data_IF_964879344140
#
_entry.id   IF_964879344140
#
_cell.length_a   1.000
_cell.length_b   1.000
_cell.length_c   1.000
_cell.angle_alpha   90.00
_cell.angle_beta   90.00
_cell.angle_gamma   90.00
#
_symmetry.space_group_name_H-M   'P 1'
#
loop_
_entity.id
_entity.type
_entity.pdbx_description
1 polymer ?
#
# COMPACT_ATOMS: atom_id res chain seq x y z
N UNK A 1 0.87 4.38 15.06
CA UNK A 1 1.34 3.37 13.68
C UNK A 1 -0.03 2.65 13.36
N UNK A 2 -0.84 2.77 12.48
CA UNK A 2 -1.42 1.59 12.06
C UNK A 2 -0.95 0.27 11.91
N UNK A 3 -1.46 -0.82 11.70
CA UNK A 3 -0.98 -2.46 11.87
C UNK A 3 -2.03 -2.81 11.42
N UNK A 4 -2.07 -3.74 10.51
CA UNK A 4 -2.82 -4.58 9.61
C UNK A 4 -2.25 -5.98 9.55
N UNK A 5 -2.81 -6.83 10.12
CA UNK A 5 -2.58 -8.01 9.95
C UNK A 5 -3.52 -8.69 9.02
N UNK A 6 -3.18 -9.69 7.63
CA UNK A 6 -3.89 -10.28 7.24
C UNK A 6 -3.19 -11.55 6.69
N UNK A 7 -4.27 -12.98 6.88
CA UNK A 7 -2.98 -13.94 6.84
C UNK A 7 -1.61 -14.44 7.50
N UNK A 8 -0.57 -14.45 7.06
CA UNK A 8 0.60 -14.27 8.28
C UNK A 8 1.20 -13.21 7.66
N UNK A 9 0.88 -12.37 6.78
CA UNK A 9 1.67 -10.82 6.70
C UNK A 9 0.98 -9.92 7.39
N UNK A 10 1.87 -9.05 8.19
CA UNK A 10 1.89 -7.52 9.11
C UNK A 10 2.38 -6.86 8.58
N UNK A 11 1.61 -5.70 8.46
CA UNK A 11 1.93 -4.21 7.65
C UNK A 11 2.11 -3.47 8.65
N UNK A 12 3.39 -2.32 9.36
CA UNK A 12 3.12 -1.57 9.89
C UNK A 12 3.64 -0.54 9.19
N UNK A 13 2.72 0.63 9.46
CA UNK A 13 3.17 1.89 8.75
C UNK A 13 3.27 3.46 9.69
N UNK A 14 3.73 4.46 9.06
CA UNK A 14 3.44 5.62 10.62
C UNK A 14 1.95 5.86 10.56
N UNK A 15 1.62 6.64 11.73
CA UNK A 15 0.68 7.47 11.72
C UNK A 15 0.20 8.47 10.68
N UNK A 16 1.07 9.10 9.59
CA UNK A 16 1.40 9.99 8.58
C UNK A 16 2.75 10.52 8.90
N UNK A 17 2.41 11.04 6.97
CA UNK A 17 3.88 11.71 6.83
C UNK A 17 3.76 13.32 5.88
N UNK A 18 4.55 13.95 5.74
CA UNK A 18 4.45 15.48 4.82
C UNK A 18 4.18 15.00 3.59
N UNK A 19 3.33 16.03 3.04
CA UNK A 19 3.43 15.68 1.79
C UNK A 19 3.08 17.54 1.43
N UNK A 20 3.69 18.23 0.32
CA UNK A 20 3.42 19.60 0.21
C UNK A 20 3.55 20.77 1.06
N UNK A 21 3.99 20.28 2.07
CA UNK A 21 3.94 21.05 3.74
C UNK A 21 2.59 21.11 4.08
N UNK A 22 2.13 19.59 4.42
CA UNK A 22 0.59 19.23 4.45
C UNK A 22 1.03 17.66 5.62
N UNK A 23 0.12 17.55 6.52
CA UNK A 23 0.70 16.40 7.20
C UNK A 23 -1.02 15.16 6.59
N UNK A 24 -0.47 14.24 6.11
CA UNK A 24 -1.04 13.10 5.55
C UNK A 24 -1.50 12.24 6.22
N UNK A 25 -2.56 11.76 7.52
CA UNK A 25 -2.85 10.89 7.62
C UNK A 25 -2.97 9.30 7.37
N UNK A 26 -2.63 8.85 8.01
CA UNK A 26 -3.30 7.67 7.52
C UNK A 26 -3.81 6.15 8.78
N UNK A 27 -5.03 6.08 8.26
CA UNK A 27 -5.78 4.88 9.01
C UNK A 27 -5.19 3.81 8.64
N UNK A 28 -6.11 2.81 9.42
CA UNK A 28 -6.41 0.69 9.00
C UNK A 28 -7.15 1.06 7.87
N UNK A 29 -8.33 1.66 8.14
CA UNK A 29 -9.13 1.57 6.94
C UNK A 29 -8.89 1.85 5.47
N UNK A 30 -7.49 2.78 5.55
CA UNK A 30 -7.02 3.29 4.26
C UNK A 30 -6.24 1.94 3.74
N UNK A 31 -6.23 1.30 4.52
CA UNK A 31 -4.62 -0.20 3.93
C UNK A 31 -5.95 -1.60 4.05
N UNK A 32 -6.05 -1.98 2.93
CA UNK A 32 -6.82 -3.31 2.11
C UNK A 32 -5.06 -4.11 1.74
N UNK A 33 -5.24 -5.36 2.47
CA UNK A 33 -4.66 -6.21 1.58
C UNK A 33 -4.51 -6.72 0.46
N UNK A 34 -3.85 -7.49 -0.23
CA UNK A 34 -3.68 -8.06 -1.91
C UNK A 34 -3.56 -9.12 -2.00
N UNK A 35 -4.37 -9.93 -2.42
CA UNK A 35 -3.91 -11.33 -2.88
C UNK A 35 -3.78 -11.64 -3.87
N UNK A 36 -3.13 -12.46 -4.78
CA UNK A 36 -2.95 -13.00 -5.84
C UNK A 36 -3.78 -13.41 -6.54
N UNK A 37 -4.38 -13.14 -7.97
CA UNK A 37 -5.44 -13.62 -8.91
C UNK A 37 -5.82 -14.52 -8.64
N UNK A 38 -5.21 -15.84 -8.25
CA UNK A 38 -5.48 -17.22 -8.28
C UNK A 38 -5.36 -17.51 -6.90
N UNK A 39 -5.51 -16.69 -5.88
CA UNK A 39 -5.71 -17.10 -4.56
C UNK A 39 -7.04 -17.68 -3.70
N UNK A 40 -6.60 -19.11 -2.81
CA UNK A 40 -7.49 -19.25 -2.69
C UNK A 40 -8.00 -19.03 -0.68
N UNK A 41 -8.95 -19.51 -0.42
CA UNK A 41 -8.97 -19.13 0.97
C UNK A 41 -8.07 -19.41 2.30
N UNK A 42 -6.78 -20.22 2.03
CA UNK A 42 -5.95 -21.03 2.91
C UNK A 42 -4.92 -19.78 2.24
N UNK A 43 -4.45 -18.79 0.60
CA UNK A 43 -3.40 -18.26 0.89
C UNK A 43 -2.84 -17.24 1.52
N UNK A 44 -1.89 -16.84 1.46
CA UNK A 44 -1.66 -15.33 2.39
C UNK A 44 -2.31 -14.25 0.80
N UNK A 45 -1.84 -12.76 1.62
CA UNK A 45 -1.90 -11.80 0.95
C UNK A 45 -0.22 -11.67 0.23
N UNK A 46 -0.63 -11.30 -0.61
CA UNK A 46 1.02 -10.55 -1.48
C UNK A 46 1.92 -9.39 -1.03
N UNK A 47 0.62 -8.60 -0.50
CA UNK A 47 0.84 -7.26 -0.34
C UNK A 47 -0.21 -6.72 0.44
N UNK A 48 -0.13 -5.21 0.62
CA UNK A 48 -1.07 -4.01 0.78
C UNK A 48 -0.66 -3.31 0.19
N UNK A 49 -2.49 -2.47 0.20
CA UNK A 49 -2.35 -1.01 -0.56
C UNK A 49 -2.78 -0.22 0.53
N UNK A 50 -2.08 1.23 0.08
CA UNK A 50 -2.65 2.15 1.11
C UNK A 50 -3.34 3.11 -0.03
N UNK A 51 -4.55 3.52 0.47
CA UNK A 51 -5.41 4.22 -0.45
C UNK A 51 -5.97 5.48 0.48
N UNK A 52 -5.28 6.69 -0.74
CA UNK A 52 -5.28 8.34 0.38
C UNK A 52 -5.46 9.30 -0.49
N UNK A 53 -6.31 10.12 -0.26
CA UNK A 53 -6.90 11.35 -0.85
C UNK A 53 -5.90 12.29 -0.61
N UNK A 54 -5.44 12.70 -1.47
CA UNK A 54 -3.72 13.90 -1.53
C UNK A 54 -4.33 15.48 -2.26
N UNK A 55 -4.18 16.85 -2.01
CA UNK A 55 -4.15 18.01 -2.47
C UNK A 55 -3.75 17.68 -3.45
N UNK A 56 -4.14 18.18 -4.65
CA UNK A 56 -3.68 18.59 -6.42
C UNK A 56 -3.23 17.37 -6.72
N UNK A 57 -3.58 15.92 -6.37
CA UNK A 57 -2.93 15.30 -6.69
C UNK A 57 -4.34 13.91 -7.06
N UNK A 58 -5.30 14.18 -6.14
CA UNK A 58 -6.72 13.21 -6.39
C UNK A 58 -6.50 12.01 -5.59
N UNK A 59 -6.95 10.69 -5.79
CA UNK A 59 -6.75 9.49 -5.57
C UNK A 59 -5.49 9.12 -5.21
N UNK A 60 -4.61 8.46 -4.57
CA UNK A 60 -3.15 7.67 -5.24
C UNK A 60 -3.39 6.18 -3.91
N UNK A 61 -2.94 5.30 -4.79
CA UNK A 61 -2.49 4.33 -3.87
C UNK A 61 -1.28 3.45 -3.81
N UNK A 62 -0.83 3.44 -3.06
CA UNK A 62 0.70 2.59 -2.92
C UNK A 62 0.73 1.72 -2.47
N UNK A 63 0.88 0.83 -2.90
CA UNK A 63 1.51 -0.70 -2.77
C UNK A 63 2.73 -0.79 -2.08
N UNK A 64 2.47 -1.63 -1.23
CA UNK A 64 3.98 -2.62 -0.22
C UNK A 64 3.92 -3.69 -0.35
N UNK A 65 4.61 -4.28 -0.89
CA UNK A 65 5.07 -5.95 -1.30
C UNK A 65 6.15 -6.05 -0.24
N UNK A 66 6.51 -7.56 0.17
CA UNK A 66 7.54 -7.79 0.64
C UNK A 66 7.32 -9.60 1.47
N UNK A 67 8.19 -10.55 1.44
CA UNK A 67 8.55 -11.54 1.37
C UNK A 67 8.30 -12.00 3.20
N UNK A 68 7.97 -10.96 3.83
CA UNK A 68 8.27 -10.87 5.93
C UNK A 68 9.50 -11.36 6.00
N UNK A 69 10.92 -11.59 5.20
CA UNK A 69 12.17 -11.99 5.63
C UNK A 69 12.73 -10.77 5.89
N UNK A 70 12.43 -9.73 5.49
CA UNK A 70 13.41 -8.80 5.25
C UNK A 70 13.50 -7.86 3.91
N UNK A 71 13.10 -8.54 2.76
CA UNK A 71 12.95 -7.72 1.54
C UNK A 71 11.46 -6.89 1.29
N UNK A 72 11.30 -5.45 1.75
CA UNK A 72 10.24 -4.75 1.49
C UNK A 72 10.24 -3.43 0.54
N UNK A 73 9.33 -3.94 0.16
CA UNK A 73 9.18 -2.67 -0.94
C UNK A 73 8.12 -1.93 -1.10
N UNK A 74 8.67 -0.75 -1.28
CA UNK A 74 6.94 0.38 -1.10
C UNK A 74 7.27 0.93 -2.45
N UNK A 75 6.00 0.74 -3.72
CA UNK A 75 5.93 1.19 -4.42
C UNK A 75 4.91 2.50 -4.94
N UNK A 76 5.31 2.87 -6.15
CA UNK A 76 4.63 4.17 -6.75
C UNK A 76 3.27 3.86 -7.09
N UNK A 77 2.60 2.92 -7.05
CA UNK A 77 1.23 1.95 -7.48
C UNK A 77 0.60 1.22 -6.75
N UNK A 78 -0.47 0.58 -7.35
CA UNK A 78 -0.92 -0.42 -6.76
C UNK A 78 -0.23 -1.76 -6.70
N UNK A 79 -0.52 -2.86 -6.09
CA UNK A 79 0.80 -4.46 -5.88
C UNK A 79 0.23 -4.98 -7.83
N UNK A 80 -1.05 -5.58 -7.22
CA UNK A 80 -1.30 -5.66 -8.90
C UNK A 80 -1.90 -5.06 -9.63
N UNK A 81 -1.30 -3.89 -10.32
CA UNK A 81 -1.45 -3.29 -11.30
C UNK A 81 -1.57 -3.89 -12.52
N UNK A 82 -2.93 -3.81 -13.50
CA UNK A 82 -2.73 -4.46 -14.82
C UNK A 82 -1.58 -3.35 -15.78
N UNK A 83 -0.99 -4.51 -17.09
CA UNK A 83 -0.56 -3.45 -17.89
C UNK A 83 -1.28 -2.70 -18.82
N UNK A 84 -2.03 -2.54 -18.74
CA UNK A 84 -3.23 -1.69 -19.61
C UNK A 84 -4.53 -1.41 -18.70
N UNK A 85 -5.40 -0.52 -18.49
CA UNK A 85 -6.73 -0.16 -18.07
C UNK A 85 -7.58 0.07 -19.43
N UNK A 86 -8.53 -0.88 -19.79
CA UNK A 86 -9.61 -1.02 -20.45
C UNK A 86 -9.73 0.66 -20.65
N UNK A 87 -10.01 1.14 -19.97
CA UNK A 87 -10.29 3.21 -19.94
C UNK A 87 -9.20 3.79 -18.76
N UNK A 88 -9.02 4.82 -18.93
CA UNK A 88 -8.36 5.55 -18.22
C UNK A 88 -8.91 5.94 -16.86
N UNK A 89 -10.36 6.04 -16.81
CA UNK A 89 -10.96 5.89 -15.53
C UNK A 89 -11.31 4.35 -15.20
N UNK A 90 -11.26 3.47 -15.56
CA UNK A 90 -10.78 2.46 -14.25
C UNK A 90 -9.88 2.19 -13.87
N UNK A 91 -8.73 2.88 -13.68
CA UNK A 91 -7.62 2.77 -12.42
C UNK A 91 -8.21 3.21 -11.05
N UNK A 92 -7.74 2.35 -10.10
CA UNK A 92 -8.39 2.86 -8.64
C UNK A 92 -7.65 4.04 -8.00
N UNK A 93 -6.88 4.87 -8.72
CA UNK A 93 -6.09 6.00 -8.69
C UNK A 93 -6.19 7.19 -9.67
N UNK A 94 -6.04 8.51 -9.29
CA UNK A 94 -5.85 9.56 -10.57
C UNK A 94 -4.26 9.58 -11.03
N UNK A 95 -3.71 9.97 -9.98
CA UNK A 95 -1.97 9.55 -10.19
C UNK A 95 -1.36 8.88 -9.60
N UNK A 96 0.11 8.65 -10.37
CA UNK A 96 0.91 7.94 -9.27
C UNK A 96 1.82 8.37 -8.07
N UNK A 97 1.92 8.04 -7.14
CA UNK A 97 2.57 8.92 -6.33
C UNK A 97 3.59 7.90 -5.56
N UNK A 98 4.91 8.16 -5.06
CA UNK A 98 6.13 7.74 -4.77
C UNK A 98 5.72 8.46 -3.44
N UNK A 99 5.56 7.79 -2.06
CA UNK A 99 6.01 8.34 -1.20
C UNK A 99 7.13 9.06 -0.57
N UNK A 100 7.58 10.24 0.26
CA UNK A 100 8.65 10.65 1.02
C UNK A 100 9.59 9.35 1.64
N UNK A 101 10.78 9.47 1.57
CA UNK A 101 12.29 8.65 1.78
C UNK A 101 11.62 7.89 3.54
N UNK A 102 11.36 8.79 3.84
CA UNK A 102 11.51 8.73 5.87
C UNK A 102 10.06 8.33 6.27
N UNK A 103 9.26 8.34 4.91
CA UNK A 103 7.86 7.18 4.88
C UNK A 103 8.15 5.39 4.74
N UNK A 104 9.22 6.20 3.87
CA UNK A 104 9.09 4.19 2.92
C UNK A 104 10.21 3.55 4.41
N UNK A 105 11.04 4.01 4.98
CA UNK A 105 12.37 3.84 5.85
C UNK A 105 11.28 3.23 7.01
N UNK A 106 10.20 4.00 7.06
CA UNK A 106 9.29 3.92 8.57
C UNK A 106 8.19 2.07 8.07
N UNK A 107 8.09 1.94 6.72
CA UNK A 107 7.02 0.77 6.69
C UNK A 107 7.76 -0.06 6.54
N UNK A 108 6.91 -1.23 7.27
CA UNK A 108 8.05 -2.67 7.93
C UNK A 108 6.23 -3.84 7.00
N UNK A 109 7.15 -4.82 6.33
CA UNK A 109 5.97 -6.16 6.66
C UNK A 109 6.38 -6.90 6.99
N UNK A 110 6.20 -7.61 7.67
CA UNK A 110 6.50 -8.97 8.40
C UNK A 110 5.57 -10.72 8.45
N UNK A 111 6.47 -11.28 9.06
CA UNK A 111 5.23 -12.52 8.86
C UNK A 111 4.94 -12.33 10.46
N UNK A 112 3.47 -13.27 10.61
CA UNK A 112 3.13 -13.45 11.73
C UNK A 112 3.48 -14.46 12.72
N UNK A 113 3.89 -14.52 14.38
CA UNK A 113 4.55 -15.02 15.25
C UNK A 113 3.61 -16.41 15.50
#
# INVERSE_FOLDING_TARGET
>A
MPKVQAGNLILEVPDSFEHEGEDVEISRSDITPVWSEDATDDDDPIGFEISLELENQGTVVIGVVGDGYGEDQVLDGPVNEPDDYDHPDDRPYDTRFMPPDDFVERVSISLAE
#
